data_IF_144113139455
#
_entry.id   IF_144113139455
#
_cell.length_a   1.000
_cell.length_b   1.000
_cell.length_c   1.000
_cell.angle_alpha   90.00
_cell.angle_beta   90.00
_cell.angle_gamma   90.00
#
_symmetry.space_group_name_H-M   'P 1'
#
loop_
_entity.id
_entity.type
_entity.pdbx_description
1 polymer ?
#
# COMPACT_ATOMS: atom_id res chain seq x y z
N UNK A 1 24.17 11.62 14.22
CA UNK A 1 23.00 12.46 14.88
C UNK A 1 21.47 12.12 14.75
N UNK A 2 21.26 11.92 15.07
CA UNK A 2 19.65 11.51 15.56
C UNK A 2 18.89 12.22 15.65
N UNK A 3 18.47 13.77 15.90
CA UNK A 3 17.65 14.65 15.98
C UNK A 3 17.41 15.20 15.45
N UNK A 4 17.92 15.28 13.82
CA UNK A 4 17.52 16.19 12.19
C UNK A 4 16.93 15.23 11.79
N UNK A 5 15.83 14.75 11.41
CA UNK A 5 15.11 14.06 10.79
C UNK A 5 14.09 14.78 9.62
N UNK A 6 14.23 14.58 8.49
CA UNK A 6 13.42 15.13 7.49
C UNK A 6 12.12 14.51 7.21
N UNK A 7 10.84 15.11 7.47
CA UNK A 7 9.96 14.20 7.14
C UNK A 7 9.02 14.44 5.59
N UNK A 8 9.01 14.23 5.07
CA UNK A 8 8.05 14.23 3.59
C UNK A 8 6.77 13.63 3.85
N UNK A 9 5.64 13.48 3.87
CA UNK A 9 4.29 13.48 3.91
C UNK A 9 3.75 13.12 2.66
N UNK A 10 2.79 12.93 2.17
CA UNK A 10 1.90 13.05 1.27
C UNK A 10 0.46 12.24 1.34
N UNK A 11 -0.94 12.97 1.23
CA UNK A 11 -1.78 12.37 1.41
C UNK A 11 -2.11 11.81 3.10
N UNK A 12 -2.68 10.91 3.28
CA UNK A 12 -2.83 10.36 4.72
C UNK A 12 -1.33 10.31 5.10
N UNK A 13 -0.19 10.24 4.56
CA UNK A 13 0.96 10.22 4.99
C UNK A 13 1.56 11.61 5.46
N UNK A 14 0.89 12.60 4.70
CA UNK A 14 0.80 13.87 5.10
C UNK A 14 -0.01 14.50 6.32
N UNK A 15 -1.34 13.52 6.68
CA UNK A 15 -1.86 13.08 7.78
C UNK A 15 -0.83 12.91 9.06
N UNK A 16 -0.56 11.89 8.94
CA UNK A 16 0.74 11.17 9.99
C UNK A 16 1.60 12.19 10.19
N UNK A 17 2.06 12.97 9.14
CA UNK A 17 3.38 13.85 9.00
C UNK A 17 3.37 14.78 10.23
N UNK A 18 1.84 15.38 9.86
CA UNK A 18 1.28 16.40 10.84
C UNK A 18 1.14 16.00 12.33
N UNK A 19 1.19 14.69 12.57
CA UNK A 19 1.00 14.17 13.76
C UNK A 19 2.15 14.22 14.44
N UNK A 20 3.25 13.41 13.86
CA UNK A 20 4.46 12.90 13.97
C UNK A 20 5.15 14.36 14.16
N UNK A 21 5.01 15.59 13.53
CA UNK A 21 5.73 16.54 13.74
C UNK A 21 5.71 17.17 15.02
N UNK A 22 4.05 17.13 15.40
CA UNK A 22 3.68 17.78 16.30
C UNK A 22 3.98 17.16 18.00
N UNK A 23 4.56 15.90 17.69
CA UNK A 23 4.79 14.98 18.62
C UNK A 23 6.16 14.47 19.09
N UNK A 24 7.15 14.56 18.09
CA UNK A 24 8.31 14.29 17.99
C UNK A 24 9.67 15.29 17.64
N UNK A 25 10.36 15.62 18.84
CA UNK A 25 11.04 16.69 18.50
C UNK A 25 12.28 16.80 17.88
N UNK A 26 12.46 15.41 17.46
CA UNK A 26 13.73 14.59 16.11
C UNK A 26 13.15 15.25 14.92
N UNK A 27 12.04 15.09 14.78
CA UNK A 27 11.64 15.34 13.53
C UNK A 27 11.60 17.23 12.86
N UNK A 28 13.22 17.21 12.32
CA UNK A 28 13.09 18.86 12.67
C UNK A 28 12.85 20.16 11.01
N UNK A 29 12.47 19.18 9.99
CA UNK A 29 12.11 19.89 9.21
C UNK A 29 10.58 19.22 8.18
N UNK A 30 10.03 19.54 7.74
CA UNK A 30 8.63 18.94 7.67
C UNK A 30 7.93 19.80 6.26
N UNK A 31 7.78 18.60 5.01
CA UNK A 31 7.00 18.85 3.72
C UNK A 31 5.94 18.14 3.64
N UNK A 32 4.67 18.38 3.97
CA UNK A 32 3.33 17.60 3.74
C UNK A 32 2.51 18.78 2.23
N UNK A 33 2.36 17.15 1.56
CA UNK A 33 1.65 17.43 0.27
C UNK A 33 0.22 16.57 0.65
N UNK A 34 -0.70 17.74 0.33
CA UNK A 34 -2.15 17.28 0.95
C UNK A 34 -2.78 16.91 2.11
N UNK A 35 -1.99 16.93 2.96
CA UNK A 35 -2.40 16.57 4.17
C UNK A 35 -3.56 16.34 4.63
N UNK A 36 -3.75 15.35 4.72
CA UNK A 36 -4.97 14.54 5.87
C UNK A 36 -4.69 14.83 7.12
N UNK A 37 -4.84 16.44 7.22
CA UNK A 37 -4.96 17.05 8.75
C UNK A 37 -6.22 16.77 9.71
N UNK A 38 -7.22 17.13 8.83
CA UNK A 38 -8.49 17.49 9.32
C UNK A 38 -9.62 15.82 8.94
N UNK A 39 -9.60 14.98 9.59
CA UNK A 39 -10.29 13.33 9.26
C UNK A 39 -11.67 13.39 9.23
N UNK A 40 -12.02 14.57 10.10
CA UNK A 40 -13.59 15.19 10.22
C UNK A 40 -14.11 15.52 9.27
N UNK A 41 -13.67 16.22 8.89
CA UNK A 41 -13.95 16.73 6.84
C UNK A 41 -13.57 16.49 5.97
N UNK A 42 -13.11 14.78 6.25
CA UNK A 42 -12.92 13.46 4.88
C UNK A 42 -13.79 13.44 5.51
N UNK A 43 -14.27 12.59 6.26
CA UNK A 43 -15.74 12.03 7.01
C UNK A 43 -16.80 12.46 6.51
N UNK A 44 -17.04 13.56 6.71
CA UNK A 44 -18.25 14.27 6.25
C UNK A 44 -18.62 13.97 5.21
N UNK A 45 -17.61 13.94 3.72
CA UNK A 45 -17.55 13.97 2.38
C UNK A 45 -17.45 12.32 2.33
N UNK A 46 -16.86 11.43 2.48
CA UNK A 46 -16.41 9.80 2.18
C UNK A 46 -16.72 9.33 3.95
N UNK A 47 -17.50 8.49 3.81
CA UNK A 47 -17.70 7.44 5.41
C UNK A 47 -16.80 6.37 5.24
N UNK A 48 -15.26 6.72 6.09
CA UNK A 48 -14.70 5.88 6.38
C UNK A 48 -15.01 3.95 6.55
N UNK A 49 -16.01 4.04 6.72
CA UNK A 49 -16.38 2.70 6.69
C UNK A 49 -15.84 1.73 5.53
N UNK A 50 -15.81 2.51 4.20
CA UNK A 50 -15.42 1.57 2.31
C UNK A 50 -13.90 2.25 3.16
N UNK A 51 -12.78 2.41 4.12
CA UNK A 51 -11.52 2.81 3.78
C UNK A 51 -10.88 1.80 4.92
N UNK A 52 -11.70 1.40 5.90
CA UNK A 52 -11.17 0.67 7.27
C UNK A 52 -11.82 -0.24 7.81
N UNK A 53 -13.15 -0.66 7.29
CA UNK A 53 -14.36 -1.69 7.54
C UNK A 53 -14.23 -1.57 8.99
N UNK A 54 -15.15 -2.38 9.43
CA UNK A 54 -15.84 -2.22 11.02
C UNK A 54 -14.46 -2.93 11.77
N UNK A 55 -13.89 -2.38 12.83
CA UNK A 55 -12.62 -3.24 13.89
C UNK A 55 -12.96 -3.27 15.10
N UNK A 56 -13.11 -4.13 15.57
CA UNK A 56 -13.55 -4.21 17.39
C UNK A 56 -12.10 -3.62 18.29
N UNK A 57 -11.37 -3.02 17.23
CA UNK A 57 -10.20 -2.04 18.32
C UNK A 57 -10.65 -0.89 18.09
N UNK A 58 -11.13 -0.48 17.26
CA UNK A 58 -11.15 1.24 16.78
C UNK A 58 -12.73 1.16 17.03
N UNK A 59 -13.61 1.10 18.30
CA UNK A 59 -15.04 0.89 18.47
C UNK A 59 -15.86 1.98 17.80
N UNK A 60 -15.06 3.24 18.10
CA UNK A 60 -15.43 4.46 17.92
C UNK A 60 -14.45 5.32 16.75
N UNK A 61 -15.00 5.85 15.31
CA UNK A 61 -14.32 6.75 14.53
C UNK A 61 -13.70 8.11 15.28
N UNK A 62 -14.54 8.56 15.65
CA UNK A 62 -14.22 9.65 16.70
C UNK A 62 -13.13 9.53 17.70
N UNK A 63 -12.56 8.27 17.82
CA UNK A 63 -11.03 8.21 18.76
C UNK A 63 -9.88 8.54 18.16
N UNK A 64 -9.74 8.57 16.72
CA UNK A 64 -8.97 8.97 16.11
C UNK A 64 -8.41 10.20 15.92
N UNK A 65 -7.61 10.25 16.31
CA UNK A 65 -6.35 11.55 16.91
C UNK A 65 -5.79 11.53 15.48
N UNK A 66 -6.26 12.57 14.66
CA UNK A 66 -5.57 13.83 14.02
C UNK A 66 -4.68 14.67 13.91
N UNK A 67 -3.77 15.10 12.95
CA UNK A 67 -3.38 16.22 12.88
C UNK A 67 -3.62 17.38 12.98
N UNK A 68 -5.04 17.70 12.41
CA UNK A 68 -5.75 18.75 13.20
C UNK A 68 -6.15 19.38 14.79
N UNK A 69 -6.36 18.02 15.66
CA UNK A 69 -6.32 17.75 16.37
C UNK A 69 -4.87 18.47 17.80
N UNK A 70 -4.22 17.46 17.46
CA UNK A 70 -2.93 17.06 17.93
C UNK A 70 -1.89 18.95 17.66
N UNK A 71 -1.77 19.34 16.73
CA UNK A 71 -0.84 20.07 16.04
C UNK A 71 -1.56 21.60 16.75
N UNK A 72 -0.41 22.63 16.92
CA UNK A 72 -0.81 23.91 17.32
C UNK A 72 0.63 24.88 17.09
N UNK A 73 0.42 26.40 17.20
CA UNK A 73 1.47 27.12 17.02
C UNK A 73 2.45 26.79 18.41
N UNK A 74 2.59 26.08 19.01
CA UNK A 74 3.65 25.95 19.86
C UNK A 74 4.33 24.60 19.54
N UNK A 75 4.02 23.65 19.43
CA UNK A 75 4.28 22.43 19.03
C UNK A 75 4.77 21.90 17.64
N UNK A 76 3.92 22.66 16.34
CA UNK A 76 4.19 22.73 15.32
C UNK A 76 5.55 23.87 14.47
N UNK A 77 6.21 23.08 14.34
CA UNK A 77 7.48 24.12 13.79
C UNK A 77 8.04 23.59 12.13
N UNK A 78 8.95 24.59 11.79
CA UNK A 78 9.27 24.49 10.02
C UNK A 78 8.48 23.66 8.77
N UNK A 79 7.77 23.97 8.78
CA UNK A 79 6.41 22.77 7.80
C UNK A 79 6.35 23.77 6.82
N UNK A 80 6.51 23.20 5.79
CA UNK A 80 5.68 23.88 4.28
C UNK A 80 4.56 22.40 4.13
N UNK A 81 3.53 22.90 3.33
CA UNK A 81 2.52 23.00 3.68
C UNK A 81 2.58 22.89 1.97
N UNK A 82 2.02 22.01 1.02
CA UNK A 82 1.87 22.44 -1.07
C UNK A 82 0.59 21.52 -0.61
N UNK A 83 -0.35 22.20 -1.43
CA UNK A 83 -2.00 22.20 -1.82
C UNK A 83 -2.31 22.13 -3.05
N UNK A 84 -2.61 21.65 -3.81
CA UNK A 84 -3.17 21.49 -4.73
C UNK A 84 -4.31 22.34 -4.87
N UNK A 85 -5.42 23.15 -5.67
CA UNK A 85 -6.26 24.12 -5.16
C UNK A 85 -7.36 23.23 -6.26
N UNK A 86 -7.16 21.86 -7.14
CA UNK A 86 -7.91 21.32 -7.35
C UNK A 86 -8.15 19.91 -7.32
N UNK A 87 -7.87 19.77 -5.89
CA UNK A 87 -7.88 18.41 -5.26
C UNK A 87 -9.15 17.72 -4.90
N UNK A 88 -9.82 17.16 -5.14
CA UNK A 88 -11.61 16.67 -4.83
C UNK A 88 -11.11 15.89 -3.87
N UNK A 89 -10.30 15.36 -3.12
CA UNK A 89 -9.81 13.84 -1.82
C UNK A 89 -9.72 15.27 -1.04
N UNK A 90 -8.77 15.51 -0.46
CA UNK A 90 -8.55 16.77 0.53
C UNK A 90 -9.01 18.20 -0.45
N UNK A 91 -9.27 18.79 0.30
CA UNK A 91 -9.50 20.22 -0.33
C UNK A 91 -8.72 21.13 -0.13
N UNK A 92 -8.59 22.21 -0.75
CA UNK A 92 -7.76 23.22 -0.19
C UNK A 92 -8.01 24.00 1.02
N UNK A 93 -9.41 24.01 1.19
CA UNK A 93 -9.84 24.66 2.45
C UNK A 93 -9.75 23.96 3.88
N UNK A 94 -9.68 22.82 3.36
CA UNK A 94 -8.93 22.04 4.72
C UNK A 94 -7.76 22.11 5.19
N UNK A 95 -6.58 22.02 4.20
CA UNK A 95 -5.21 22.55 4.21
C UNK A 95 -4.90 23.89 4.84
N UNK A 96 -5.67 24.62 4.16
CA UNK A 96 -6.50 26.14 4.72
C UNK A 96 -6.57 26.50 6.01
N UNK A 97 -7.53 26.14 6.43
CA UNK A 97 -7.74 25.68 8.05
C UNK A 97 -7.15 25.29 8.79
N UNK A 98 -6.17 24.43 8.77
CA UNK A 98 -4.99 23.69 9.32
C UNK A 98 -3.95 24.53 9.19
N UNK A 99 -3.37 25.14 8.54
CA UNK A 99 -2.35 26.12 8.45
C UNK A 99 -2.55 27.52 9.21
N UNK A 100 -3.99 27.97 9.36
CA UNK A 100 -4.46 28.97 10.11
C UNK A 100 -4.54 28.86 11.80
N UNK A 101 -4.72 27.51 11.83
CA UNK A 101 -4.51 26.74 13.20
C UNK A 101 -3.36 27.01 13.71
N UNK A 102 -2.02 26.19 12.90
CA UNK A 102 -0.86 25.92 13.65
C UNK A 102 0.01 27.69 13.10
N UNK A 103 -0.26 28.60 12.71
CA UNK A 103 0.41 29.88 12.35
C UNK A 103 -0.59 30.69 12.67
N UNK A 104 -1.33 31.28 13.55
CA UNK A 104 -2.08 33.01 13.69
C UNK A 104 -1.06 33.93 14.26
N UNK A 105 0.11 33.90 14.51
CA UNK A 105 1.21 34.97 14.83
C UNK A 105 2.03 34.96 13.46
N UNK A 106 2.17 35.72 12.37
CA UNK A 106 2.99 35.88 11.29
C UNK A 106 4.67 35.15 11.54
N UNK A 107 4.43 33.73 11.49
CA UNK A 107 5.84 32.63 12.17
C UNK A 107 5.97 33.18 9.94
N UNK A 108 7.68 32.95 10.19
CA UNK A 108 7.70 32.34 8.63
C UNK A 108 8.24 31.14 8.44
N UNK A 109 8.21 30.29 9.77
CA UNK A 109 8.66 28.97 9.81
C UNK A 109 7.48 28.01 9.01
N UNK A 110 6.93 28.37 9.32
CA UNK A 110 5.51 27.74 8.51
C UNK A 110 4.83 28.83 7.59
N UNK A 111 4.68 27.60 6.29
CA UNK A 111 4.27 28.18 5.02
C UNK A 111 3.23 27.37 4.12
N UNK A 112 2.60 27.86 3.75
CA UNK A 112 1.02 27.17 2.92
C UNK A 112 1.23 28.15 1.08
N UNK A 113 1.50 26.99 0.40
CA UNK A 113 2.20 27.07 -0.80
C UNK A 113 0.85 26.55 -1.70
N UNK A 114 0.19 27.45 -2.08
CA UNK A 114 -1.21 26.79 -2.73
C UNK A 114 -0.89 26.46 -4.10
N UNK A 115 -1.16 25.54 -5.14
CA UNK A 115 -0.82 24.89 -6.76
C UNK A 115 -2.51 25.29 -7.05
N UNK A 116 -2.20 26.15 -8.36
CA UNK A 116 -3.36 26.63 -9.12
C UNK A 116 -3.44 25.56 -9.94
N UNK A 117 -4.68 25.22 -10.03
CA UNK A 117 -4.98 24.26 -11.09
C UNK A 117 -4.87 22.38 -10.73
N UNK A 118 -3.56 22.24 -9.94
CA UNK A 118 -3.27 20.80 -9.60
C UNK A 118 -4.16 20.29 -8.68
N UNK A 119 -4.81 19.48 -9.12
CA UNK A 119 -5.40 18.17 -8.14
C UNK A 119 -4.53 17.09 -7.47
N UNK A 120 -4.86 15.87 -6.74
CA UNK A 120 -4.32 15.20 -5.95
C UNK A 120 -2.79 14.77 -6.30
N UNK A 121 -2.83 13.79 -7.10
CA UNK A 121 -1.49 12.92 -8.17
C UNK A 121 -0.76 14.38 -8.98
N UNK A 122 -1.46 15.09 -9.28
CA UNK A 122 -0.82 16.06 -10.16
C UNK A 122 0.02 17.39 -9.40
N UNK A 123 0.08 17.65 -7.98
CA UNK A 123 0.60 18.36 -7.41
C UNK A 123 1.84 17.40 -6.48
N UNK A 124 1.72 16.40 -6.34
CA UNK A 124 3.29 14.99 -6.73
C UNK A 124 4.16 15.12 -7.64
N UNK A 125 3.29 14.88 -8.45
CA UNK A 125 4.34 14.99 -9.98
C UNK A 125 4.74 16.28 -10.39
N UNK A 126 4.52 17.38 -9.30
CA UNK A 126 5.03 19.10 -9.79
C UNK A 126 5.98 18.94 -9.65
N UNK A 127 6.82 19.15 -10.98
CA UNK A 127 8.33 19.96 -10.30
C UNK A 127 8.69 20.92 -9.64
N UNK A 128 7.60 22.07 -9.80
CA UNK A 128 8.00 22.98 -8.99
C UNK A 128 7.39 23.20 -7.52
N UNK A 129 6.39 22.34 -7.45
CA UNK A 129 6.51 21.78 -5.54
C UNK A 129 7.51 20.48 -5.41
N UNK A 130 7.78 20.00 -6.04
CA UNK A 130 9.69 19.09 -5.66
C UNK A 130 10.42 20.18 -5.16
N UNK A 131 10.55 21.27 -6.13
CA UNK A 131 11.86 22.30 -5.91
C UNK A 131 11.63 22.79 -4.81
N UNK A 132 10.07 23.31 -4.32
CA UNK A 132 9.68 24.02 -3.08
C UNK A 132 10.21 23.23 -2.03
N UNK A 133 10.17 22.00 -1.81
CA UNK A 133 10.37 20.92 -0.64
C UNK A 133 11.93 20.53 -0.80
N UNK A 134 12.81 20.54 -1.55
CA UNK A 134 14.28 20.32 -1.63
C UNK A 134 14.33 21.89 -1.46
N UNK A 135 13.90 23.16 -1.84
CA UNK A 135 14.37 24.41 -0.72
C UNK A 135 14.04 24.38 0.56
N UNK A 136 12.88 23.87 0.81
CA UNK A 136 13.07 23.89 2.26
C UNK A 136 13.69 22.60 2.98
N UNK A 137 14.01 21.94 2.61
CA UNK A 137 14.94 21.41 3.50
C UNK A 137 16.04 21.79 3.42
N UNK A 138 17.10 22.48 2.42
CA UNK A 138 18.25 22.64 2.28
C UNK A 138 18.25 23.77 3.05
N UNK A 139 17.39 24.68 3.27
CA UNK A 139 17.25 25.94 4.71
C UNK A 139 17.86 25.32 5.88
N UNK A 140 16.95 24.37 6.20
CA UNK A 140 16.68 23.98 7.77
C UNK A 140 18.14 22.98 7.79
N UNK A 141 18.52 22.54 6.57
CA UNK A 141 19.92 21.26 7.16
C UNK A 141 21.10 22.16 7.26
N UNK A 142 21.19 22.85 5.34
CA UNK A 142 22.41 23.26 5.35
C UNK A 142 23.10 24.43 5.39
N UNK A 143 22.22 25.18 6.16
CA UNK A 143 22.22 26.48 6.39
C UNK A 143 22.71 27.80 5.38
N UNK A 144 21.84 27.26 4.13
CA UNK A 144 22.00 27.58 2.91
C UNK A 144 21.15 29.30 2.82
N UNK A 145 21.58 30.27 2.20
CA UNK A 145 21.14 31.42 2.04
C UNK A 145 19.50 31.12 1.96
N UNK A 146 18.75 30.14 1.93
CA UNK A 146 17.72 30.25 1.03
C UNK A 146 16.46 31.40 1.83
N UNK A 147 15.89 31.86 0.80
CA UNK A 147 14.90 32.56 1.30
C UNK A 147 13.08 32.23 1.46
N UNK A 148 13.10 31.85 2.62
CA UNK A 148 11.78 30.59 2.50
C UNK A 148 10.83 31.45 2.59
N UNK A 149 10.23 32.80 2.91
CA UNK A 149 9.50 33.58 2.53
C UNK A 149 8.97 34.05 0.65
N UNK A 150 10.28 33.75 0.33
CA UNK A 150 9.90 34.55 -1.13
C UNK A 150 10.16 32.77 -1.87
N UNK A 151 10.12 31.84 -1.36
CA UNK A 151 10.00 30.50 -2.32
C UNK A 151 9.95 30.52 -3.49
N UNK A 152 8.89 30.84 -4.45
CA UNK A 152 8.26 31.04 -5.90
C UNK A 152 9.69 31.25 -6.39
N UNK A 153 10.25 32.53 -6.18
CA UNK A 153 11.34 33.00 -6.67
C UNK A 153 12.72 32.77 -6.72
N UNK A 154 12.88 32.11 -5.07
CA UNK A 154 14.04 31.15 -4.91
C UNK A 154 14.27 30.12 -5.46
N UNK A 155 12.91 29.39 -6.09
CA UNK A 155 12.91 27.80 -6.97
C UNK A 155 13.68 28.19 -8.48
N UNK A 156 13.39 29.35 -8.90
CA UNK A 156 13.14 29.66 -10.36
C UNK A 156 14.48 29.67 -10.50
N UNK A 157 15.39 29.66 -10.14
CA UNK A 157 16.91 29.20 -10.45
C UNK A 157 17.74 28.34 -10.30
N UNK A 158 16.90 27.21 -9.50
CA UNK A 158 17.16 25.71 -9.23
C UNK A 158 16.93 24.83 -10.58
N UNK A 159 17.79 24.03 -11.25
CA UNK A 159 17.61 23.34 -11.95
C UNK A 159 17.44 22.16 -11.77
N UNK A 160 16.65 21.39 -11.36
CA UNK A 160 16.92 19.76 -11.72
C UNK A 160 17.31 18.78 -12.76
N UNK A 161 18.44 18.35 -12.45
CA UNK A 161 18.75 17.31 -13.15
C UNK A 161 18.37 15.78 -13.30
N UNK A 162 17.83 15.65 -14.40
CA UNK A 162 17.29 14.00 -14.28
C UNK A 162 18.55 13.04 -14.02
N UNK A 163 18.14 12.60 -13.04
CA UNK A 163 19.82 11.23 -12.72
C UNK A 163 18.40 10.08 -13.07
N UNK A 164 19.02 9.07 -14.36
CA UNK A 164 18.65 8.15 -14.76
C UNK A 164 19.19 6.66 -13.24
N UNK A 165 18.45 6.49 -12.47
CA UNK A 165 19.37 5.27 -11.68
C UNK A 165 19.14 4.40 -12.25
N UNK A 166 20.61 3.45 -12.30
CA UNK A 166 20.64 2.46 -13.25
C UNK A 166 19.47 1.34 -12.79
N UNK A 167 18.65 1.24 -14.23
CA UNK A 167 17.38 0.11 -13.68
C UNK A 167 17.69 -1.24 -13.62
N UNK A 168 18.24 -1.37 -12.29
CA UNK A 168 18.88 -3.00 -12.18
C UNK A 168 17.09 -3.66 -11.28
N UNK A 169 16.38 -4.42 -12.55
CA UNK A 169 15.54 -5.05 -12.44
C UNK A 169 15.81 -6.61 -11.63
N UNK A 170 17.49 -7.02 -11.75
CA UNK A 170 17.90 -8.01 -11.28
C UNK A 170 17.75 -8.49 -9.96
N UNK A 171 17.48 -7.60 -9.14
CA UNK A 171 16.93 -7.80 -7.59
C UNK A 171 15.30 -8.19 -7.44
N UNK A 172 14.71 -7.51 -8.26
CA UNK A 172 13.53 -7.92 -8.06
C UNK A 172 12.68 -9.17 -8.45
N UNK A 173 13.37 -9.02 -10.05
CA UNK A 173 13.29 -10.75 -11.16
C UNK A 173 13.80 -11.47 -10.18
N UNK A 174 15.16 -11.47 -9.56
CA UNK A 174 15.55 -12.65 -8.59
C UNK A 174 14.87 -13.19 -6.90
N UNK A 175 13.79 -11.94 -6.78
CA UNK A 175 13.09 -12.12 -5.85
C UNK A 175 11.64 -12.95 -6.43
N UNK A 176 11.26 -12.52 -7.43
CA UNK A 176 9.93 -13.32 -8.03
C UNK A 176 10.35 -14.66 -8.39
N UNK A 177 11.59 -14.84 -9.28
CA UNK A 177 12.04 -15.98 -9.71
C UNK A 177 12.23 -16.81 -8.25
N UNK A 178 13.11 -16.30 -7.38
CA UNK A 178 12.58 -17.41 -6.28
C UNK A 178 11.42 -17.55 -5.20
N UNK A 179 10.82 -16.59 -5.32
CA UNK A 179 9.42 -16.81 -4.79
C UNK A 179 8.35 -18.16 -5.84
N UNK A 180 8.82 -18.25 -6.89
CA UNK A 180 7.82 -18.87 -7.85
C UNK A 180 8.58 -20.26 -7.80
N UNK A 181 10.06 -20.46 -7.52
CA UNK A 181 10.75 -21.53 -6.91
C UNK A 181 10.85 -22.17 -5.97
N UNK A 182 10.25 -21.46 -5.07
CA UNK A 182 9.96 -21.87 -3.44
C UNK A 182 8.70 -22.43 -3.29
N UNK A 183 7.47 -21.88 -4.40
CA UNK A 183 6.63 -22.34 -4.32
C UNK A 183 6.68 -23.96 -4.87
N UNK A 184 7.08 -23.86 -6.39
CA UNK A 184 7.00 -24.90 -6.71
C UNK A 184 8.03 -26.05 -6.32
N UNK A 185 9.13 -25.94 -5.26
CA UNK A 185 9.49 -26.73 -4.31
C UNK A 185 8.52 -27.08 -2.97
N UNK A 186 7.94 -26.49 -2.36
CA UNK A 186 7.33 -26.46 -1.40
C UNK A 186 5.94 -27.76 -2.19
N UNK A 187 5.71 -27.15 -2.51
CA UNK A 187 4.05 -27.80 -3.48
C UNK A 187 4.83 -29.56 -3.45
N UNK A 188 5.80 -29.61 -4.32
CA UNK A 188 6.48 -30.83 -4.61
C UNK A 188 6.66 -31.32 -3.73
N UNK A 189 7.11 -31.07 -2.90
CA UNK A 189 7.54 -31.45 -1.31
C UNK A 189 6.09 -32.12 -0.56
N UNK A 190 5.30 -31.05 -0.48
CA UNK A 190 3.66 -31.66 -0.25
C UNK A 190 3.05 -32.90 -0.30
N UNK A 191 3.13 -32.86 -1.81
CA UNK A 191 2.69 -33.72 -3.04
C UNK A 191 3.43 -35.56 -2.37
N UNK A 192 4.54 -35.37 -2.39
CA UNK A 192 5.90 -36.62 -2.31
C UNK A 192 5.50 -36.90 -0.35
N UNK A 193 5.39 -35.59 0.27
CA UNK A 193 5.40 -36.86 1.88
C UNK A 193 4.68 -36.55 2.28
N UNK A 194 3.26 -35.66 1.94
CA UNK A 194 2.12 -35.84 2.52
C UNK A 194 1.06 -36.81 1.79
N UNK A 195 1.08 -36.60 0.42
CA UNK A 195 -0.61 -36.66 -0.64
C UNK A 195 -0.13 -38.40 -0.46
N UNK A 196 0.99 -38.89 -1.67
CA UNK A 196 1.36 -39.85 -2.04
C UNK A 196 1.57 -40.70 -0.60
N UNK A 197 1.65 -40.41 0.39
CA UNK A 197 1.82 -41.76 1.53
C UNK A 197 0.51 -41.76 2.18
N UNK A 198 -0.53 -40.69 2.34
CA UNK A 198 -1.69 -40.66 2.38
C UNK A 198 -2.47 -41.89 1.31
N UNK A 199 -2.29 -41.20 -0.08
CA UNK A 199 -2.94 -42.08 -1.47
C UNK A 199 -2.82 -43.22 -0.89
N UNK A 200 -1.75 -44.30 -0.88
CA UNK A 200 -1.08 -45.31 -0.61
C UNK A 200 -1.49 -46.03 0.53
N UNK A 201 -1.85 -45.48 1.43
CA UNK A 201 -3.14 -45.86 2.69
C UNK A 201 -4.39 -46.04 2.62
N UNK A 202 -4.72 -45.30 1.72
CA UNK A 202 -6.44 -45.22 1.45
C UNK A 202 -7.03 -46.19 1.40
N UNK A 203 -7.99 -47.46 1.70
CA UNK A 203 -8.44 -48.32 0.97
C UNK A 203 -8.77 -47.95 -0.20
N UNK A 204 -8.36 -48.72 -1.30
CA UNK A 204 -8.96 -48.65 -2.60
C UNK A 204 -10.36 -49.85 -2.23
N UNK A 205 -11.85 -48.68 -2.61
CA UNK A 205 -12.90 -49.74 -2.68
C UNK A 205 -12.66 -50.52 -3.91
N UNK A 206 -13.37 -51.70 -3.97
CA UNK A 206 -12.75 -53.08 -4.70
C UNK A 206 -13.58 -52.72 -6.15
N UNK A 207 -13.78 -51.63 -6.50
CA UNK A 207 -14.91 -51.24 -7.38
C UNK A 207 -13.59 -50.18 -8.49
N UNK A 208 -12.58 -50.38 -8.59
CA UNK A 208 -11.38 -49.06 -9.35
C UNK A 208 -11.18 -50.51 -10.21
N UNK A 209 -11.64 -49.95 -11.57
CA UNK A 209 -11.07 -50.70 -12.98
C UNK A 209 -9.59 -50.98 -13.05
N UNK A 210 -8.92 -52.15 -12.27
CA UNK A 210 -7.68 -52.46 -12.35
C UNK A 210 -6.74 -52.81 -13.78
N UNK A 211 -7.81 -52.58 -14.69
CA UNK A 211 -7.25 -52.79 -16.31
C UNK A 211 -6.35 -51.65 -16.63
N UNK A 212 -5.15 -51.35 -17.27
CA UNK A 212 -4.16 -50.90 -17.90
C UNK A 212 -5.04 -49.41 -18.35
N UNK A 213 -6.19 -49.72 -19.18
CA UNK A 213 -6.90 -48.49 -19.34
C UNK A 213 -7.89 -48.10 -17.97
N UNK A 214 -8.09 -48.48 -17.10
CA UNK A 214 -9.24 -47.69 -16.16
C UNK A 214 -7.34 -47.11 -15.50
N UNK A 215 -6.56 -47.36 -14.89
CA UNK A 215 -5.31 -46.59 -14.59
C UNK A 215 -4.65 -45.61 -15.41
N UNK A 216 -4.66 -45.85 -16.79
CA UNK A 216 -4.55 -44.35 -17.69
C UNK A 216 -5.44 -43.63 -17.93
N UNK A 217 -7.02 -43.76 -17.49
CA UNK A 217 -8.20 -42.85 -17.57
C UNK A 217 -8.30 -42.21 -16.07
N UNK A 218 -7.87 -42.93 -14.78
CA UNK A 218 -7.36 -41.69 -14.01
C UNK A 218 -6.08 -41.54 -13.69
N UNK A 219 -5.05 -41.77 -14.18
CA UNK A 219 -3.93 -40.59 -14.39
C UNK A 219 -4.83 -39.74 -15.54
N UNK A 220 -5.16 -39.47 -16.62
CA UNK A 220 -5.51 -38.67 -17.06
C UNK A 220 -6.32 -37.84 -16.69
N UNK A 221 -7.01 -38.36 -15.75
CA UNK A 221 -8.41 -37.70 -15.08
C UNK A 221 -7.34 -36.42 -13.86
N UNK A 222 -6.36 -37.14 -13.02
CA UNK A 222 -5.41 -36.37 -12.22
C UNK A 222 -5.14 -35.16 -12.83
N UNK A 223 -4.18 -35.81 -14.24
CA UNK A 223 -3.80 -34.81 -14.48
C UNK A 223 -4.27 -33.33 -15.42
N UNK A 224 -5.57 -33.65 -15.91
CA UNK A 224 -6.74 -32.81 -16.65
C UNK A 224 -7.29 -31.84 -15.26
N UNK A 225 -7.20 -32.68 -13.94
CA UNK A 225 -8.24 -31.63 -12.84
C UNK A 225 -6.73 -30.53 -12.32
N UNK A 226 -5.74 -31.46 -12.20
CA UNK A 226 -4.16 -30.65 -11.80
C UNK A 226 -4.16 -29.71 -12.34
N UNK A 227 -4.13 -29.71 -13.94
CA UNK A 227 -3.92 -28.76 -15.04
C UNK A 227 -4.80 -27.63 -14.95
N UNK A 228 -6.37 -28.04 -14.83
CA UNK A 228 -7.21 -27.19 -15.14
C UNK A 228 -7.14 -26.09 -13.73
N UNK A 229 -6.63 -26.78 -12.80
CA UNK A 229 -6.78 -25.66 -11.14
C UNK A 229 -5.40 -24.80 -11.06
N UNK A 230 -4.46 -25.60 -11.73
CA UNK A 230 -3.31 -24.64 -11.59
C UNK A 230 -3.34 -23.70 -12.67
N UNK A 231 -4.04 -24.10 -13.92
CA UNK A 231 -4.40 -23.23 -15.19
C UNK A 231 -5.51 -21.71 -14.50
N UNK A 232 -6.29 -22.19 -13.80
CA UNK A 232 -7.15 -21.11 -13.37
C UNK A 232 -6.47 -20.55 -11.92
N UNK A 233 -5.66 -20.44 -11.16
CA UNK A 233 -4.70 -20.17 -10.15
C UNK A 233 -4.01 -19.51 -10.68
N UNK A 234 -3.37 -19.68 -11.84
CA UNK A 234 -2.29 -19.02 -12.70
C UNK A 234 -2.79 -17.28 -13.18
N UNK A 235 -3.73 -17.97 -14.42
CA UNK A 235 -4.55 -17.08 -15.01
C UNK A 235 -4.91 -15.89 -13.96
N UNK A 236 -5.90 -16.30 -12.44
CA UNK A 236 -6.30 -15.68 -11.61
C UNK A 236 -5.55 -14.72 -11.06
N UNK A 237 -4.14 -15.52 -10.56
CA UNK A 237 -3.04 -14.66 -10.02
C UNK A 237 -2.31 -13.55 -11.07
N UNK A 238 -2.55 -13.49 -12.41
CA UNK A 238 -2.04 -12.75 -13.59
C UNK A 238 -2.93 -11.45 -13.33
N UNK A 239 -4.40 -11.59 -13.62
CA UNK A 239 -5.22 -10.89 -13.55
C UNK A 239 -5.20 -10.24 -12.36
N UNK A 240 -5.35 -10.59 -10.95
CA UNK A 240 -5.19 -9.76 -9.73
C UNK A 240 -3.71 -8.79 -9.60
N UNK A 241 -2.84 -9.50 -10.29
CA UNK A 241 -1.19 -8.48 -10.27
C UNK A 241 -1.62 -7.47 -11.26
N UNK A 242 -2.36 -7.61 -12.47
CA UNK A 242 -2.35 -6.55 -13.08
C UNK A 242 -3.15 -5.19 -12.78
N UNK A 243 -4.39 -5.23 -11.73
CA UNK A 243 -4.76 -4.53 -11.58
C UNK A 243 -4.96 -3.97 -9.83
N UNK A 244 -3.39 -4.30 -9.09
CA UNK A 244 -3.64 -3.77 -7.82
C UNK A 244 -1.76 -3.87 -7.41
N UNK A 245 -0.85 -2.75 -7.53
CA UNK A 245 0.49 -3.08 -7.27
C UNK A 245 1.28 -3.39 -5.84
N UNK A 246 0.48 -3.49 -4.85
CA UNK A 246 0.83 -4.02 -3.77
C UNK A 246 1.09 -5.26 -3.31
N UNK A 247 2.76 -5.58 -2.66
CA UNK A 247 3.34 -7.12 -2.72
C UNK A 247 2.80 -7.71 -1.77
N UNK A 248 2.19 -6.91 -0.92
CA UNK A 248 1.22 -7.57 0.31
C UNK A 248 0.64 -8.40 0.43
N UNK A 249 -0.09 -7.76 -0.89
CA UNK A 249 -1.56 -9.11 -0.87
C UNK A 249 -1.11 -10.15 -1.98
N UNK A 250 0.37 -10.13 -2.27
CA UNK A 250 0.44 -12.22 -2.25
C UNK A 250 0.32 -12.85 -1.41
N UNK A 251 0.41 -12.72 -0.29
CA UNK A 251 -0.24 -13.43 0.57
C UNK A 251 -1.83 -14.39 0.18
N UNK A 252 -2.99 -13.05 -0.14
CA UNK A 252 -4.09 -13.70 -0.54
C UNK A 252 -3.90 -14.32 -1.88
N UNK A 253 -3.24 -14.52 -2.95
CA UNK A 253 -2.64 -15.80 -3.57
C UNK A 253 -2.59 -17.22 -3.43
N UNK A 254 -1.99 -17.02 -1.83
CA UNK A 254 -1.92 -18.19 -1.03
C UNK A 254 -3.50 -18.47 -0.49
N UNK A 255 -3.91 -18.39 -0.50
CA UNK A 255 -6.03 -18.59 0.09
C UNK A 255 -6.45 -19.46 -0.61
N UNK A 256 -6.82 -19.50 -1.82
CA UNK A 256 -7.23 -19.82 -2.82
C UNK A 256 -6.77 -21.34 -2.98
N UNK A 257 -5.55 -21.07 -2.99
CA UNK A 257 -4.21 -22.72 -3.64
C UNK A 257 -4.53 -23.47 -2.07
N UNK A 258 -4.50 -22.80 -0.98
CA UNK A 258 -4.87 -23.53 0.07
C UNK A 258 -6.21 -23.90 0.25
N UNK A 259 -7.18 -23.17 -0.17
CA UNK A 259 -8.68 -23.52 -0.06
C UNK A 259 -8.60 -24.96 -1.32
N UNK A 260 -8.28 -24.96 -2.59
CA UNK A 260 -7.98 -25.81 -3.20
C UNK A 260 -7.58 -26.98 -3.43
N UNK A 261 -6.09 -27.06 -2.48
CA UNK A 261 -5.32 -28.14 -1.71
C UNK A 261 -6.43 -28.58 -0.85
N UNK A 262 -6.99 -27.91 -0.22
CA UNK A 262 -7.90 -28.35 1.08
C UNK A 262 -8.98 -29.50 0.39
N UNK A 263 -10.03 -28.86 -0.45
CA UNK A 263 -10.54 -29.37 -1.84
C UNK A 263 -10.67 -30.32 -2.22
N UNK A 264 -9.48 -30.64 -2.80
CA UNK A 264 -9.03 -31.49 -3.44
C UNK A 264 -8.58 -33.21 -2.58
N UNK A 265 -8.55 -32.50 -1.01
CA UNK A 265 -8.63 -33.40 0.14
C UNK A 265 -10.30 -34.03 0.08
N UNK A 266 -11.34 -33.66 -0.15
CA UNK A 266 -12.67 -34.14 0.78
C UNK A 266 -12.40 -35.16 -0.33
N UNK A 267 -12.83 -36.61 -0.05
CA UNK A 267 -13.16 -37.89 -0.73
C UNK A 267 -14.56 -37.40 -1.80
N UNK A 268 -14.35 -37.46 -2.74
CA UNK A 268 -15.72 -37.42 -3.90
C UNK A 268 -16.77 -38.31 -3.65
N UNK A 269 -16.37 -39.37 -2.47
CA UNK A 269 -17.27 -39.71 -1.82
C UNK A 269 -18.29 -39.22 -1.12
N UNK A 270 -17.89 -37.76 -0.53
CA UNK A 270 -18.82 -37.26 0.46
C UNK A 270 -19.61 -36.59 -0.03
N UNK A 271 -19.57 -36.07 -1.73
CA UNK A 271 -20.16 -35.20 -2.34
C UNK A 271 -21.09 -35.90 -3.66
N UNK A 272 -21.14 -37.42 -3.86
CA UNK A 272 -22.11 -38.08 -4.77
C UNK A 272 -23.58 -37.47 -4.32
N UNK A 273 -23.80 -37.18 -3.31
CA UNK A 273 -25.66 -36.71 -2.91
C UNK A 273 -25.52 -35.08 -2.93
N UNK A 274 -24.54 -34.25 -3.37
CA UNK A 274 -24.69 -32.91 -3.07
C UNK A 274 -26.07 -32.06 -3.85
N UNK A 275 -26.24 -32.43 -4.92
CA UNK A 275 -27.51 -32.45 -5.72
C UNK A 275 -28.85 -32.69 -5.00
N UNK A 276 -29.25 -33.11 -4.01
CA UNK A 276 -29.76 -33.51 -3.21
C UNK A 276 -30.45 -33.32 -2.15
N UNK A 277 -29.29 -32.53 -1.11
CA UNK A 277 -28.73 -32.35 0.03
C UNK A 277 -28.84 -30.87 0.33
N UNK A 278 -29.10 -30.03 -1.33
CA UNK A 278 -29.58 -28.70 -1.02
C UNK A 278 -31.21 -28.44 -1.80
#
# INVERSE_FOLDING_TARGET
>A
NTSHIGLLGYSYGGGIGAILQALEDRIHAVVLYHPLADIDSLLARIPLRYLIGSNIVVPNLDEIQDGFEISNENNTKNLLLLQGTADSIILHTDTQKFYEKINPANRTDIVLKKRPGLGHGGNEADITSLKMAIAWFEHFYDKQPINITDLDNEISGISLFSYSFPSNTVSEDLIITSAIMLFIGLSSLVVKFRILPYWDKLPMKKDVDNSREGKEKYKKMIIYRTSGYMGASLITGIIFSLFNQSILYGYFIFFPIISIIIMLFIPSELHSNWKVEW
#
